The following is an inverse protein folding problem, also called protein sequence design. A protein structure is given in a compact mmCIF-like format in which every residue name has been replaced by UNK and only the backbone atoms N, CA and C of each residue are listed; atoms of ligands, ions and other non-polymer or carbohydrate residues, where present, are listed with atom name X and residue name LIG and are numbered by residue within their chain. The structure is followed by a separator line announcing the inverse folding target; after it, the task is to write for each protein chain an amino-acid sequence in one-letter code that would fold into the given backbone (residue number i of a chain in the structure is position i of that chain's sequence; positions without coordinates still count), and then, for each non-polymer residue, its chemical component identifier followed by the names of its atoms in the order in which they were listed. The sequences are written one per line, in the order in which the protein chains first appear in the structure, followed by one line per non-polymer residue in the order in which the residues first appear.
data_IF_465417782867
#
_entry.id   IF_465417782867
#
_cell.length_a   1.000
_cell.length_b   1.000
_cell.length_c   1.000
_cell.angle_alpha   90.00
_cell.angle_beta   90.00
_cell.angle_gamma   90.00
#
_symmetry.space_group_name_H-M   'P 1'
#
loop_
_entity.id
_entity.type
_entity.pdbx_description
1 polymer ?
#
# COMPACT_ATOMS: atom_id res chain seq x y z
N UNK A 1 12.25 -40.00 -37.65
CA UNK A 1 11.52 -38.73 -37.99
C UNK A 1 10.40 -38.44 -37.09
N UNK A 2 10.01 -39.16 -36.05
CA UNK A 2 9.09 -39.16 -35.38
C UNK A 2 8.77 -38.53 -34.35
N UNK A 3 10.25 -37.83 -34.01
CA UNK A 3 10.49 -37.73 -32.38
C UNK A 3 10.68 -35.40 -32.37
N UNK A 4 10.47 -34.99 -33.11
CA UNK A 4 11.12 -33.99 -33.21
C UNK A 4 9.70 -33.08 -32.83
N UNK A 5 8.53 -33.48 -33.23
CA UNK A 5 7.45 -32.70 -33.15
C UNK A 5 6.97 -32.07 -31.63
N UNK A 6 7.70 -33.74 -30.63
CA UNK A 6 6.78 -33.24 -28.93
C UNK A 6 7.91 -32.27 -28.30
N UNK A 7 9.45 -32.19 -28.45
CA UNK A 7 10.31 -30.96 -27.89
C UNK A 7 10.08 -29.70 -28.59
N UNK A 8 9.26 -29.64 -29.56
CA UNK A 8 8.91 -28.03 -29.71
C UNK A 8 7.68 -27.55 -29.26
N UNK A 9 6.72 -28.72 -29.35
CA UNK A 9 5.36 -27.93 -28.10
C UNK A 9 6.01 -27.93 -26.66
N UNK A 10 6.60 -28.69 -26.19
CA UNK A 10 6.86 -28.46 -24.62
C UNK A 10 7.89 -27.20 -24.64
N UNK A 11 8.65 -26.84 -25.40
CA UNK A 11 9.40 -25.46 -25.81
C UNK A 11 8.61 -24.57 -25.95
N UNK A 12 7.63 -24.42 -26.70
CA UNK A 12 6.40 -23.23 -26.60
C UNK A 12 5.55 -23.14 -25.45
N UNK A 13 5.28 -24.43 -24.99
CA UNK A 13 4.65 -23.63 -23.68
C UNK A 13 5.46 -23.77 -22.40
N UNK A 14 6.83 -23.95 -22.13
CA UNK A 14 7.63 -23.49 -21.09
C UNK A 14 7.80 -21.79 -21.61
N UNK A 15 8.05 -21.14 -22.82
CA UNK A 15 8.05 -19.80 -22.87
C UNK A 15 6.75 -19.21 -23.15
N UNK A 16 5.50 -19.80 -22.99
CA UNK A 16 4.29 -19.19 -22.51
C UNK A 16 3.87 -18.60 -21.07
N UNK A 17 5.41 -19.35 -20.63
CA UNK A 17 5.01 -18.95 -18.74
C UNK A 17 5.72 -17.92 -17.95
N UNK A 18 6.93 -17.50 -19.10
CA UNK A 18 7.46 -16.59 -18.68
C UNK A 18 7.46 -14.92 -18.60
N UNK A 19 6.03 -15.05 -19.29
CA UNK A 19 5.44 -13.27 -19.79
C UNK A 19 4.42 -13.00 -18.81
N UNK A 20 3.79 -13.76 -17.43
CA UNK A 20 2.89 -13.21 -16.53
C UNK A 20 3.90 -12.79 -15.52
N UNK A 21 4.82 -12.29 -15.41
CA UNK A 21 5.92 -11.91 -14.28
C UNK A 21 6.21 -9.86 -14.73
N UNK A 22 4.53 -9.31 -15.39
CA UNK A 22 4.16 -8.18 -15.57
C UNK A 22 4.27 -7.55 -14.43
N UNK A 23 5.08 -6.68 -14.21
CA UNK A 23 5.18 -5.45 -12.90
C UNK A 23 4.23 -4.77 -12.45
N UNK A 24 3.24 -5.63 -11.67
CA UNK A 24 2.35 -4.94 -10.91
C UNK A 24 2.90 -4.48 -9.06
N UNK A 25 3.39 -3.10 -9.57
CA UNK A 25 3.11 -2.20 -8.09
C UNK A 25 1.40 -1.99 -7.80
N UNK A 26 1.04 -3.56 -7.29
CA UNK A 26 -0.51 -3.66 -6.96
C UNK A 26 -0.41 -3.35 -5.48
N UNK A 27 -1.88 -3.51 -4.83
CA UNK A 27 -2.31 -3.95 -3.90
C UNK A 27 -1.35 -5.10 -3.37
N UNK A 28 -1.34 -6.14 -4.23
CA UNK A 28 -0.77 -6.99 -4.10
C UNK A 28 0.67 -7.21 -3.03
N UNK A 29 1.42 -6.20 -4.14
CA UNK A 29 2.79 -5.80 -3.41
C UNK A 29 2.64 -5.08 -2.30
N UNK A 30 1.41 -4.42 -1.90
CA UNK A 30 2.16 -3.60 -0.09
C UNK A 30 1.18 -4.72 0.34
N UNK A 31 0.44 -5.24 0.25
CA UNK A 31 0.13 -6.65 1.45
C UNK A 31 1.11 -7.74 1.55
N UNK A 32 1.45 -7.84 0.45
CA UNK A 32 3.08 -9.24 0.65
C UNK A 32 4.15 -8.14 1.90
N UNK A 33 4.21 -6.68 1.40
CA UNK A 33 5.50 -5.61 2.45
C UNK A 33 4.71 -5.89 3.79
N UNK A 34 3.77 -5.76 4.06
CA UNK A 34 2.95 -5.86 5.26
C UNK A 34 3.61 -7.39 6.30
N UNK A 35 3.06 -8.19 4.92
CA UNK A 35 3.38 -9.90 5.78
C UNK A 35 4.98 -9.98 6.01
N UNK A 36 5.77 -9.16 5.01
CA UNK A 36 6.92 -9.09 5.30
C UNK A 36 7.86 -8.38 6.32
N UNK A 37 7.05 -7.75 6.98
CA UNK A 37 7.20 -7.01 8.34
C UNK A 37 7.27 -5.27 7.88
N UNK A 38 7.80 -5.01 6.24
CA UNK A 38 8.01 -4.11 5.66
C UNK A 38 6.88 -2.78 6.25
N UNK A 39 7.26 -1.76 6.39
CA UNK A 39 6.76 -0.41 6.88
C UNK A 39 7.32 0.37 7.87
N UNK A 40 5.93 1.33 8.68
CA UNK A 40 6.15 1.87 9.51
C UNK A 40 5.06 1.59 10.66
N UNK A 41 5.20 1.10 12.16
CA UNK A 41 3.58 0.89 12.60
C UNK A 41 4.09 1.79 13.97
N UNK A 42 3.04 1.90 14.22
CA UNK A 42 2.56 2.99 15.45
C UNK A 42 1.23 2.50 16.08
N UNK A 43 1.38 2.07 17.61
CA UNK A 43 0.17 2.42 18.44
C UNK A 43 -0.49 3.94 18.90
N UNK A 44 -1.76 4.04 18.76
CA UNK A 44 -2.22 5.36 19.30
C UNK A 44 -3.40 4.68 20.20
N UNK A 45 -3.89 5.69 20.67
CA UNK A 45 -4.82 5.89 21.99
C UNK A 45 -5.82 6.43 21.09
N UNK A 46 -6.80 5.37 20.12
CA UNK A 46 -8.00 5.86 19.63
C UNK A 46 -8.25 3.84 19.41
N UNK A 47 -9.67 4.03 19.26
CA UNK A 47 -10.35 2.88 18.58
C UNK A 47 -10.13 2.94 17.12
N UNK A 48 -10.17 1.69 16.47
CA UNK A 48 -10.25 1.16 15.34
C UNK A 48 -11.27 2.32 14.31
N UNK A 49 -12.59 2.57 14.74
CA UNK A 49 -13.46 3.42 14.00
C UNK A 49 -12.68 5.13 13.74
N UNK A 50 -12.32 5.22 14.94
CA UNK A 50 -11.52 6.54 14.92
C UNK A 50 -10.50 6.80 14.50
N UNK A 51 -9.74 5.79 14.13
CA UNK A 51 -8.23 5.64 14.06
C UNK A 51 -8.88 5.52 12.19
N UNK A 52 -9.63 5.03 11.49
CA UNK A 52 -10.09 4.85 10.41
C UNK A 52 -10.31 6.26 9.55
N UNK A 53 -11.25 6.75 10.25
CA UNK A 53 -11.85 8.08 9.85
C UNK A 53 -10.05 9.28 9.97
N UNK A 54 -9.57 8.99 10.92
CA UNK A 54 -8.42 9.70 10.95
C UNK A 54 -7.37 9.43 9.78
N UNK A 55 -7.25 8.04 9.46
CA UNK A 55 -6.47 7.60 8.25
C UNK A 55 -6.93 8.44 6.86
N UNK A 56 -8.28 8.28 7.10
CA UNK A 56 -9.39 8.34 5.62
C UNK A 56 -8.85 9.98 5.55
N UNK A 57 -8.98 10.61 6.47
CA UNK A 57 -8.82 12.26 6.01
C UNK A 57 -7.40 12.54 5.77
N UNK A 58 -6.11 11.70 6.12
CA UNK A 58 -5.03 12.23 5.95
C UNK A 58 -4.60 11.89 4.13
N UNK A 59 -5.44 10.74 3.66
CA UNK A 59 -5.27 10.04 2.83
C UNK A 59 -5.87 11.10 2.22
N UNK A 60 -7.07 11.83 2.19
CA UNK A 60 -7.57 12.15 1.40
C UNK A 60 -7.36 13.64 1.45
N UNK A 61 -6.80 14.27 2.36
CA UNK A 61 -5.85 15.75 2.05
C UNK A 61 -4.57 15.32 1.32
N UNK A 62 -3.71 14.11 1.72
CA UNK A 62 -2.26 14.43 0.61
C UNK A 62 -2.18 13.03 -0.35
N UNK A 63 -3.38 12.81 -0.68
CA UNK A 63 -3.75 11.93 -1.89
C UNK A 63 -4.17 12.83 -2.67
N UNK A 64 -3.99 12.21 -4.36
CA UNK A 64 -4.48 12.70 -5.72
C UNK A 64 -5.52 11.98 -5.85
N UNK A 65 -5.88 10.18 -5.37
CA UNK A 65 -6.67 9.66 -5.94
C UNK A 65 -7.68 9.60 -5.05
N UNK A 66 -8.43 8.37 -6.06
CA UNK A 66 -9.46 7.50 -4.94
C UNK A 66 -9.28 6.69 -4.12
N UNK A 67 -9.35 6.95 -2.70
CA UNK A 67 -8.89 5.63 -1.57
C UNK A 67 -9.95 4.62 -1.99
N UNK A 68 -9.50 3.41 -2.16
CA UNK A 68 -10.48 2.26 -2.08
C UNK A 68 -10.03 1.46 -0.50
N UNK A 69 -10.99 1.68 -0.03
CA UNK A 69 -11.19 1.00 1.38
C UNK A 69 -11.50 -0.95 1.73
N UNK A 70 -10.98 -1.44 2.10
CA UNK A 70 -11.47 -2.93 2.57
C UNK A 70 -11.38 -2.93 4.56
N UNK A 71 -12.60 -2.30 4.90
CA UNK A 71 -12.72 -2.71 5.76
C UNK A 71 -12.96 -3.84 7.44
N UNK A 72 -12.93 -4.85 5.91
CA UNK A 72 -13.24 -6.37 6.36
C UNK A 72 -11.66 -7.16 6.51
N UNK A 73 -11.03 -6.52 6.10
CA UNK A 73 -9.34 -6.77 6.30
C UNK A 73 -8.88 -5.21 6.61
N UNK A 74 -9.23 -4.52 7.13
CA UNK A 74 -8.92 -3.72 8.20
C UNK A 74 -7.51 -2.74 6.91
N UNK A 75 -8.00 -2.35 5.78
CA UNK A 75 -6.75 -1.87 5.23
C UNK A 75 -7.54 -0.90 4.34
N UNK A 76 -6.82 0.31 4.06
CA UNK A 76 -7.36 1.48 2.73
C UNK A 76 -5.69 1.60 2.24
N UNK A 77 -6.14 2.24 0.88
CA UNK A 77 -5.08 2.03 -0.34
C UNK A 77 -5.46 3.23 -1.05
N UNK A 78 -4.38 4.04 -1.23
CA UNK A 78 -4.48 5.50 -2.37
C UNK A 78 -3.25 5.25 -3.46
N UNK A 79 -3.63 6.02 -4.25
CA UNK A 79 -2.63 6.43 -5.14
C UNK A 79 -1.99 7.52 -5.01
N UNK A 80 -0.78 8.46 -4.55
CA UNK A 80 -0.39 9.98 -4.47
C UNK A 80 0.74 10.19 -5.59
N UNK A 81 0.53 10.89 -6.21
CA UNK A 81 1.59 11.08 -6.76
C UNK A 81 0.66 11.91 -8.15
N UNK A 82 1.67 12.77 -8.91
CA UNK A 82 1.30 13.63 -10.11
C UNK A 82 1.42 13.08 -11.42
N UNK A 83 1.13 12.83 -11.91
CA UNK A 83 1.54 11.99 -13.66
C UNK A 83 2.43 13.34 -14.22
N UNK A 84 2.17 14.32 -14.41
CA UNK A 84 3.31 15.38 -14.86
C UNK A 84 4.90 15.17 -14.33
N UNK A 85 4.91 14.50 -13.42
CA UNK A 85 6.70 14.10 -12.51
C UNK A 85 6.87 12.77 -12.49
N UNK A 86 5.82 11.62 -13.24
CA UNK A 86 6.63 10.50 -13.53
C UNK A 86 6.96 9.50 -12.10
N UNK A 87 5.76 10.36 -10.49
CA UNK A 87 5.81 9.46 -9.21
C UNK A 87 4.63 9.36 -8.75
N UNK A 88 4.27 8.04 -8.86
CA UNK A 88 3.16 7.70 -8.43
C UNK A 88 3.76 6.74 -7.40
N UNK A 89 3.40 7.36 -5.87
CA UNK A 89 3.49 6.39 -4.53
C UNK A 89 1.74 5.83 -4.43
N UNK A 90 2.43 4.21 -4.17
CA UNK A 90 1.11 3.56 -3.71
C UNK A 90 1.23 3.94 -2.32
N UNK A 91 0.59 3.88 -1.54
CA UNK A 91 0.52 3.81 0.19
C UNK A 91 -0.55 2.86 0.78
N UNK A 92 -0.67 2.06 1.90
CA UNK A 92 -0.76 1.25 2.01
C UNK A 92 -1.39 1.28 3.56
N UNK A 93 -2.59 1.63 4.35
CA UNK A 93 -2.72 1.72 5.55
C UNK A 93 -3.68 1.04 6.04
N UNK A 94 -3.17 0.37 7.05
CA UNK A 94 -3.59 -0.88 7.75
C UNK A 94 -4.09 -0.78 9.56
N UNK A 95 -5.25 -1.02 9.82
CA UNK A 95 -5.31 -0.17 11.45
C UNK A 95 -6.18 -2.28 12.20
N UNK A 96 -5.70 -2.12 12.75
CA UNK A 96 -5.30 -3.62 13.90
C UNK A 96 -5.89 -3.20 15.11
N UNK A 97 -7.02 -3.25 15.81
CA UNK A 97 -7.13 -3.44 16.85
C UNK A 97 -6.31 -4.03 18.10
N UNK A 98 -5.72 -2.94 18.98
CA UNK A 98 -5.12 -3.59 20.19
C UNK A 98 -6.18 -4.12 21.26
N UNK A 99 -7.10 -3.21 21.49
CA UNK A 99 -7.97 -3.47 22.48
C UNK A 99 -9.00 -2.34 22.38
N UNK A 100 -10.07 -2.00 22.77
CA UNK A 100 -10.68 -1.23 23.03
C UNK A 100 -10.71 0.24 23.03
N UNK A 101 -9.85 0.95 23.09
CA UNK A 101 -9.02 2.40 22.92
C UNK A 101 -7.93 2.49 22.34
N UNK A 102 -7.03 1.56 21.41
CA UNK A 102 -5.81 1.32 21.06
C UNK A 102 -5.88 1.00 19.75
N UNK A 103 -5.62 1.61 18.69
CA UNK A 103 -5.20 0.93 17.56
C UNK A 103 -3.89 0.62 17.00
N UNK A 104 -3.47 -0.18 16.50
CA UNK A 104 -2.06 -0.27 15.58
C UNK A 104 -2.25 0.30 14.00
N UNK A 105 -1.56 0.94 14.04
CA UNK A 105 -1.43 2.02 12.46
C UNK A 105 -0.15 1.70 11.60
N UNK A 106 -0.01 0.36 10.63
CA UNK A 106 0.93 0.07 9.50
C UNK A 106 0.41 1.53 8.09
N UNK A 107 1.79 1.86 8.10
CA UNK A 107 1.60 2.34 6.73
C UNK A 107 2.97 1.73 5.78
N UNK A 108 2.68 1.77 4.49
CA UNK A 108 3.51 1.18 4.14
C UNK A 108 3.47 2.36 2.71
N UNK A 109 4.43 3.03 2.04
CA UNK A 109 4.55 3.88 1.10
C UNK A 109 5.29 3.33 0.24
N UNK A 110 5.22 2.75 -1.22
CA UNK A 110 6.08 2.39 -2.30
C UNK A 110 5.79 3.41 -3.36
N UNK A 111 6.97 3.16 -3.84
CA UNK A 111 7.35 4.22 -5.40
C UNK A 111 7.86 3.41 -6.23
N UNK A 112 7.25 3.70 -7.42
CA UNK A 112 7.54 3.44 -8.79
C UNK A 112 9.31 3.55 -8.85
N UNK A 113 9.87 4.69 -8.25
CA UNK A 113 11.50 5.31 -8.68
C UNK A 113 12.07 5.34 -7.27
N UNK A 114 13.35 4.55 -7.54
CA UNK A 114 14.23 4.28 -6.76
C UNK A 114 15.15 5.98 -5.56
N UNK A 115 13.99 6.64 -6.63
CA UNK A 115 14.62 8.39 -6.61
C UNK A 115 14.22 9.00 -5.29
N UNK A 116 14.61 9.28 -3.81
CA UNK A 116 14.47 9.13 -2.99
C UNK A 116 14.22 11.25 -2.74
N UNK A 117 12.49 11.82 -2.98
CA UNK A 117 12.15 12.90 -3.93
C UNK A 117 11.30 13.04 -2.66
N UNK A 118 11.18 14.50 -2.14
CA UNK A 118 10.61 15.15 -0.79
C UNK A 118 9.43 15.19 -1.31
N UNK A 119 8.84 15.13 -2.52
CA UNK A 119 7.32 15.53 -2.78
C UNK A 119 6.80 14.02 -2.89
N UNK A 120 6.10 13.77 -1.40
CA UNK A 120 5.04 12.32 -1.44
C UNK A 120 5.13 12.19 -0.12
N UNK A 121 3.91 11.78 0.44
CA UNK A 121 3.34 11.26 1.82
C UNK A 121 4.32 10.45 2.11
N UNK A 122 4.97 10.41 2.88
CA UNK A 122 6.46 9.18 3.55
C UNK A 122 5.33 8.94 4.51
N UNK A 123 6.05 7.79 5.17
CA UNK A 123 5.26 7.19 6.49
C UNK A 123 5.47 7.64 7.58
N UNK A 124 6.41 8.29 7.65
CA UNK A 124 7.27 9.05 8.60
C UNK A 124 5.68 10.64 8.93
N UNK A 125 6.00 11.16 7.59
CA UNK A 125 4.87 12.33 7.61
C UNK A 125 3.44 12.00 7.92
N UNK A 126 3.03 11.03 7.34
CA UNK A 126 1.35 10.26 7.51
C UNK A 126 1.76 10.03 9.13
N UNK A 127 2.46 9.31 9.64
CA UNK A 127 2.62 9.17 11.53
C UNK A 127 2.76 10.21 12.68
N UNK A 128 3.24 11.12 11.84
CA UNK A 128 3.59 12.65 12.30
C UNK A 128 1.89 13.48 12.20
N UNK A 129 0.98 13.47 11.13
CA UNK A 129 0.09 13.89 10.39
C UNK A 129 -1.21 13.33 11.60
N UNK A 130 -1.24 11.86 11.54
CA UNK A 130 -1.54 10.95 12.79
C UNK A 130 -1.74 11.86 14.08
N UNK A 131 -0.73 11.61 14.61
CA UNK A 131 -0.45 11.69 15.46
C UNK A 131 -0.51 13.60 16.05
N UNK A 132 -0.84 14.43 15.25
CA UNK A 132 -1.34 15.62 15.54
C UNK A 132 -2.45 16.51 15.37
N UNK A 133 -3.16 15.20 14.87
CA UNK A 133 -4.56 15.53 14.27
C UNK A 133 -5.68 15.72 15.79
N UNK A 134 -6.76 17.05 15.47
CA UNK A 134 -6.62 17.12 16.60
C UNK A 134 -7.34 16.68 17.30
N UNK A 135 -7.46 16.64 18.73
CA UNK A 135 -8.26 15.66 19.80
C UNK A 135 -9.91 16.06 19.52
N UNK A 136 -10.53 17.02 19.27
CA UNK A 136 -11.64 17.70 19.55
C UNK A 136 -12.29 16.56 17.64
N UNK A 137 -11.68 15.56 17.20
CA UNK A 137 -12.13 14.99 16.24
C UNK A 137 -11.73 13.10 17.11
N UNK A 138 -11.45 13.24 17.76
CA UNK A 138 -11.33 11.59 18.57
C UNK A 138 -13.17 11.64 19.55
#
# INVERSE_FOLDING_TARGET
MKSFSGKLGIFLVALSFVVLTGCANTLRDLARSKEEGEGTSKIYRVNVDQAWEIAKRILEWEGTGDIKENRSEGYMVIRSGSTLFYKITMIGVWIEPIDKVQSKVTVIAKSKTNVDTMLGLSEADFHQSFALFPESLK
#
